data_IF_427322601640
#
_entry.id   IF_427322601640
#
_cell.length_a   1.000
_cell.length_b   1.000
_cell.length_c   1.000
_cell.angle_alpha   90.00
_cell.angle_beta   90.00
_cell.angle_gamma   90.00
#
_symmetry.space_group_name_H-M   'P 1'
#
loop_
_entity.id
_entity.type
_entity.pdbx_description
1 polymer ?
#
# COMPACT_ATOMS: atom_id res chain seq x y z
N UNK A 1 10.04 -19.72 -33.42
CA UNK A 1 11.22 -19.60 -31.72
C UNK A 1 10.04 -20.26 -30.82
N UNK A 2 9.90 -21.20 -30.44
CA UNK A 2 9.34 -21.86 -29.33
C UNK A 2 9.96 -22.02 -27.82
N UNK A 3 8.95 -21.17 -27.36
CA UNK A 3 9.28 -20.33 -25.96
C UNK A 3 8.47 -22.44 -25.02
N UNK A 4 10.01 -22.95 -24.38
CA UNK A 4 9.77 -23.99 -23.27
C UNK A 4 9.08 -23.45 -22.50
N UNK A 5 8.23 -23.79 -22.24
CA UNK A 5 7.14 -23.64 -20.87
C UNK A 5 7.71 -24.38 -19.61
N UNK A 6 9.03 -23.89 -18.67
CA UNK A 6 9.51 -24.60 -17.82
C UNK A 6 9.40 -22.94 -16.66
N UNK A 7 8.79 -23.98 -15.41
CA UNK A 7 8.92 -23.28 -14.01
C UNK A 7 10.12 -23.39 -13.54
N UNK A 8 10.81 -22.15 -13.44
CA UNK A 8 12.36 -21.99 -13.25
C UNK A 8 12.14 -22.42 -10.88
N UNK A 9 12.71 -23.23 -10.96
CA UNK A 9 12.92 -23.52 -9.39
C UNK A 9 13.69 -22.37 -8.58
N UNK A 10 13.32 -21.91 -7.83
CA UNK A 10 13.85 -20.55 -7.16
C UNK A 10 15.04 -21.25 -5.96
N UNK A 11 15.80 -20.33 -6.31
CA UNK A 11 17.01 -20.53 -4.95
C UNK A 11 16.30 -20.48 -3.40
N UNK A 12 17.44 -20.80 -2.62
CA UNK A 12 17.00 -20.68 -1.37
C UNK A 12 16.83 -18.83 -1.33
N UNK A 13 18.10 -18.26 -1.37
CA UNK A 13 18.06 -16.87 -1.56
C UNK A 13 16.95 -15.92 -2.04
N UNK A 14 16.59 -16.75 -3.22
CA UNK A 14 15.14 -15.84 -4.26
C UNK A 14 13.95 -16.04 -3.43
N UNK A 15 13.63 -17.10 -2.71
CA UNK A 15 12.93 -17.35 -1.77
C UNK A 15 12.54 -16.66 -0.94
N UNK A 16 13.64 -16.37 -0.17
CA UNK A 16 13.83 -15.52 0.72
C UNK A 16 13.62 -14.05 0.89
N UNK A 17 13.78 -13.63 -0.39
CA UNK A 17 13.87 -12.08 -1.10
C UNK A 17 12.22 -11.98 -1.58
N UNK A 18 11.68 -13.02 -2.22
CA UNK A 18 10.32 -13.42 -2.57
C UNK A 18 9.26 -12.96 -1.25
N UNK A 19 9.44 -13.81 0.03
CA UNK A 19 8.87 -13.97 1.09
C UNK A 19 8.80 -12.29 1.67
N UNK A 20 10.53 -11.70 1.80
CA UNK A 20 10.32 -10.35 2.30
C UNK A 20 9.61 -9.22 1.65
N UNK A 21 9.58 -9.52 0.38
CA UNK A 21 8.85 -8.29 -0.29
C UNK A 21 7.19 -8.74 -0.23
N UNK A 22 6.76 -10.05 -0.39
CA UNK A 22 5.64 -10.11 0.30
C UNK A 22 5.01 -10.03 1.99
N UNK A 23 6.01 -9.90 2.78
CA UNK A 23 6.17 -9.31 3.78
C UNK A 23 6.13 -7.37 3.95
N UNK A 24 6.64 -7.29 2.82
CA UNK A 24 6.84 -5.22 3.06
C UNK A 24 5.19 -5.13 2.50
N UNK A 25 4.55 -5.81 1.63
CA UNK A 25 3.62 -5.61 0.96
C UNK A 25 2.31 -5.66 2.20
N UNK A 26 2.58 -7.17 2.41
CA UNK A 26 1.17 -6.72 3.60
C UNK A 26 1.57 -5.43 5.33
N UNK A 27 2.80 -5.36 5.51
CA UNK A 27 3.17 -4.22 6.25
C UNK A 27 2.51 -2.94 5.67
N UNK A 28 3.00 -2.37 4.50
CA UNK A 28 1.83 -1.09 3.91
C UNK A 28 0.36 -1.02 3.61
N UNK A 29 0.27 -2.43 3.09
CA UNK A 29 -1.20 -2.53 3.46
C UNK A 29 -1.94 -2.58 4.83
N UNK A 30 -1.35 -3.06 5.95
CA UNK A 30 -2.01 -3.07 7.09
C UNK A 30 -1.98 -1.66 7.26
N UNK A 31 -0.47 -0.57 7.30
CA UNK A 31 -1.15 0.72 7.57
C UNK A 31 -2.03 1.24 6.93
N UNK A 32 -2.05 0.90 5.72
CA UNK A 32 -3.00 1.88 5.22
C UNK A 32 -4.34 1.55 5.61
N UNK A 33 -4.30 0.56 5.74
CA UNK A 33 -6.12 -0.33 6.54
C UNK A 33 -5.99 0.55 7.93
N UNK A 34 -4.84 0.55 9.03
CA UNK A 34 -4.89 1.42 10.07
C UNK A 34 -5.81 3.03 9.62
N UNK A 35 -4.43 3.85 8.73
CA UNK A 35 -4.97 5.12 8.19
C UNK A 35 -6.56 5.36 7.85
N UNK A 36 -6.87 4.31 7.04
CA UNK A 36 -8.17 4.69 7.22
C UNK A 36 -9.67 4.19 8.09
N UNK A 37 -8.91 3.20 9.21
CA UNK A 37 -10.03 3.27 10.33
C UNK A 37 -10.11 4.84 11.01
N UNK A 38 -8.52 4.90 11.20
CA UNK A 38 -8.18 5.52 12.23
C UNK A 38 -8.97 7.36 11.59
N UNK A 39 -8.84 7.32 10.56
CA UNK A 39 -9.38 8.77 9.55
C UNK A 39 -11.14 8.28 9.74
N UNK A 40 -11.61 7.41 10.24
CA UNK A 40 -13.38 7.11 9.84
C UNK A 40 -14.36 8.28 10.51
N UNK A 41 -14.11 8.64 11.28
CA UNK A 41 -14.34 10.05 11.52
C UNK A 41 -14.30 11.31 10.81
N UNK A 42 -13.25 11.53 10.10
CA UNK A 42 -12.63 12.75 9.40
C UNK A 42 -13.93 13.34 8.28
N UNK A 43 -14.66 14.34 7.97
CA UNK A 43 -14.83 15.01 7.64
C UNK A 43 -14.19 15.86 6.41
N UNK A 44 -14.68 16.43 5.52
CA UNK A 44 -14.43 17.70 4.39
C UNK A 44 -15.60 18.05 4.44
N UNK A 45 -15.66 19.63 3.97
CA UNK A 45 -16.75 21.06 3.09
C UNK A 45 -16.86 20.38 1.93
N UNK A 46 -17.80 20.21 1.53
CA UNK A 46 -18.30 19.82 -0.05
C UNK A 46 -18.35 21.39 -0.67
N UNK A 47 -18.25 21.73 -2.04
CA UNK A 47 -18.34 22.77 -2.73
C UNK A 47 -20.13 23.82 -2.24
N UNK A 48 -21.08 22.97 -1.57
CA UNK A 48 -21.96 23.46 -1.20
C UNK A 48 -21.77 23.90 0.44
N UNK A 49 -20.72 24.00 0.73
CA UNK A 49 -20.00 24.49 2.20
C UNK A 49 -21.18 23.43 3.41
N UNK A 50 -21.33 22.05 2.88
CA UNK A 50 -21.81 21.28 3.76
C UNK A 50 -20.15 20.24 4.25
N UNK A 51 -20.92 19.63 5.73
CA UNK A 51 -19.77 19.13 6.33
C UNK A 51 -20.31 17.19 6.02
N UNK A 52 -19.35 16.65 5.27
CA UNK A 52 -19.57 15.25 4.71
C UNK A 52 -18.63 14.35 5.13
N UNK A 53 -18.83 12.97 4.80
CA UNK A 53 -17.54 12.18 5.43
C UNK A 53 -16.59 12.55 4.11
N UNK A 54 -15.41 12.17 4.55
CA UNK A 54 -14.17 12.48 3.92
C UNK A 54 -14.20 10.53 2.96
N UNK A 55 -14.47 10.40 1.41
CA UNK A 55 -14.24 8.67 0.64
C UNK A 55 -13.16 8.23 1.19
N UNK A 56 -13.22 6.98 0.99
CA UNK A 56 -12.47 5.69 1.08
C UNK A 56 -10.86 6.35 0.20
N UNK A 57 -11.16 6.38 -1.51
CA UNK A 57 -10.60 6.87 -1.53
C UNK A 57 -9.80 7.85 -1.46
N UNK A 58 -10.37 8.90 -0.88
CA UNK A 58 -9.17 9.96 -0.80
C UNK A 58 -8.19 10.16 0.64
N UNK A 59 -9.45 9.15 2.07
CA UNK A 59 -8.17 8.71 2.95
C UNK A 59 -7.06 7.57 2.55
N UNK A 60 -7.57 6.91 1.63
CA UNK A 60 -5.94 5.95 1.36
C UNK A 60 -5.44 6.95 0.44
N UNK A 61 -5.44 7.65 -0.58
CA UNK A 61 -4.83 8.63 -1.37
C UNK A 61 -3.62 9.47 -0.14
N UNK A 62 -4.70 10.18 0.95
CA UNK A 62 -3.48 10.55 1.87
C UNK A 62 -2.83 9.68 2.80
N UNK A 63 -3.25 8.50 3.42
CA UNK A 63 -2.50 7.68 3.32
C UNK A 63 -1.30 7.49 2.92
N UNK A 64 -1.19 7.14 1.28
CA UNK A 64 -0.36 6.96 0.61
C UNK A 64 0.86 7.82 0.47
N UNK A 65 0.51 9.17 0.59
CA UNK A 65 1.17 10.49 0.73
C UNK A 65 1.93 10.55 1.93
N UNK A 66 0.97 10.15 2.68
CA UNK A 66 2.12 10.14 4.18
C UNK A 66 3.16 9.20 4.46
N UNK A 67 2.99 8.11 4.01
CA UNK A 67 3.56 6.95 4.20
C UNK A 67 5.21 7.37 2.88
N UNK A 68 5.05 7.61 2.27
CA UNK A 68 5.60 7.96 1.13
C UNK A 68 6.72 9.10 1.32
N UNK A 69 5.95 9.99 1.85
CA UNK A 69 6.98 11.32 1.87
C UNK A 69 7.47 11.93 2.98
N UNK A 70 6.60 11.11 4.13
CA UNK A 70 7.21 11.07 5.76
C UNK A 70 7.50 9.54 6.53
N UNK A 71 6.00 8.81 6.93
CA UNK A 71 7.08 7.51 7.23
C UNK A 71 8.04 6.82 6.94
N UNK A 72 7.88 6.33 5.15
CA UNK A 72 9.07 5.72 4.54
C UNK A 72 10.51 6.95 5.03
N UNK A 73 10.44 7.83 5.09
CA UNK A 73 11.50 8.42 5.44
C UNK A 73 12.47 8.64 7.05
N UNK A 74 11.37 7.78 7.93
CA UNK A 74 12.29 8.15 9.20
C UNK A 74 13.09 6.89 9.53
N UNK A 75 13.98 7.21 10.29
CA UNK A 75 14.95 6.07 10.57
C UNK A 75 14.62 4.81 10.83
N UNK A 76 13.46 4.50 11.57
CA UNK A 76 13.20 3.32 11.95
C UNK A 76 12.79 2.41 10.74
N UNK A 77 12.19 3.19 9.69
CA UNK A 77 11.74 2.41 8.51
C UNK A 77 12.89 2.69 7.44
N UNK A 78 14.11 2.67 7.14
CA UNK A 78 15.23 2.73 6.67
C UNK A 78 15.11 1.78 5.77
N UNK A 79 14.65 0.22 6.45
CA UNK A 79 15.03 -0.87 5.64
C UNK A 79 13.32 -1.19 4.48
N UNK A 80 12.70 -0.37 4.47
CA UNK A 80 11.43 -0.43 3.59
C UNK A 80 11.97 0.32 2.46
N UNK A 81 13.40 1.13 2.20
CA UNK A 81 14.12 1.51 1.09
C UNK A 81 15.01 -0.20 0.23
N UNK A 82 14.86 -1.10 1.39
CA UNK A 82 15.76 -2.29 0.45
C UNK A 82 14.65 -2.77 -0.66
N UNK A 83 13.26 -2.49 -0.54
CA UNK A 83 12.49 -2.99 -1.82
C UNK A 83 11.60 -2.07 -2.55
N UNK A 84 11.23 -2.36 -3.57
CA UNK A 84 10.71 -1.91 -4.77
C UNK A 84 9.63 -1.07 -4.71
N UNK A 85 9.85 0.36 -5.24
CA UNK A 85 8.30 0.95 -4.88
C UNK A 85 7.43 0.66 -5.72
N UNK A 86 7.17 -0.59 -6.70
CA UNK A 86 6.17 -0.86 -7.01
C UNK A 86 5.60 -1.73 -6.04
N UNK A 87 5.61 -2.06 -4.85
CA UNK A 87 5.06 -3.11 -4.00
C UNK A 87 4.37 -2.12 -3.02
N UNK A 88 5.05 -1.44 -2.57
CA UNK A 88 3.79 -0.28 -1.23
C UNK A 88 3.01 0.52 -2.55
N UNK A 89 3.11 0.94 -3.70
CA UNK A 89 2.08 1.38 -4.56
C UNK A 89 1.24 0.24 -5.37
N UNK A 90 1.28 -0.38 -5.40
CA UNK A 90 0.38 -2.07 -5.38
C UNK A 90 -0.62 -2.41 -4.33
N UNK A 91 -0.06 -2.17 -2.86
CA UNK A 91 -0.75 -2.73 -2.38
C UNK A 91 -1.71 -1.49 -1.75
N UNK A 92 -1.26 -0.76 -1.91
CA UNK A 92 -1.98 0.22 -2.03
C UNK A 92 -3.48 0.63 -2.99
N UNK A 93 -3.12 0.17 -3.87
CA UNK A 93 -4.19 0.11 -5.21
C UNK A 93 -4.91 -1.04 -4.56
N UNK A 94 -4.24 -2.28 -3.84
CA UNK A 94 -5.41 -3.44 -3.93
C UNK A 94 -5.80 -3.20 -2.57
N UNK A 95 -5.19 -2.23 -1.62
CA UNK A 95 -6.45 -1.46 -0.42
C UNK A 95 -7.46 -0.93 -1.18
N UNK A 96 -6.96 0.34 -2.29
CA UNK A 96 -8.63 0.84 -3.32
C UNK A 96 -9.28 -0.07 -3.82
N UNK A 97 -8.83 -1.35 -4.49
CA UNK A 97 -9.64 -1.86 -4.90
C UNK A 97 -10.26 -2.93 -3.69
N UNK A 98 -10.23 -2.86 -2.41
CA UNK A 98 -10.99 -3.95 -1.34
C UNK A 98 -11.98 -2.90 -1.12
N UNK A 99 -11.99 -1.51 -1.18
CA UNK A 99 -13.34 -0.45 -1.20
C UNK A 99 -13.98 -0.54 -2.19
N UNK A 100 -13.52 -0.96 -3.20
CA UNK A 100 -14.96 -0.45 -4.63
C UNK A 100 -16.02 -1.37 -3.82
N UNK A 101 -16.90 -0.70 -4.72
CA UNK A 101 -18.71 -1.60 -4.45
C UNK A 101 -18.48 -2.65 -4.99
N UNK A 102 -19.60 -3.68 -5.03
CA UNK A 102 -19.50 -5.05 -5.61
C UNK A 102 -20.32 -4.88 -7.00
#
# INVERSE_FOLDING_TARGET
MYAKKLELKLSNQERSKMAQCAGYARFVYNYGLNMVNATSAMTKVNKRGQKVSLSYTLRILEAKKVFTNYVKKQPEYAWANNYSSRIYQSAFQHLGEAFKPK
#
